data_IF_623083792758
#
_entry.id   IF_623083792758
#
_cell.length_a   1.000
_cell.length_b   1.000
_cell.length_c   1.000
_cell.angle_alpha   90.00
_cell.angle_beta   90.00
_cell.angle_gamma   90.00
#
_symmetry.space_group_name_H-M   'P 1'
#
loop_
_entity.id
_entity.type
_entity.pdbx_description
1 polymer ?
#
# COMPACT_ATOMS: atom_id res chain seq x y z
N UNK A 1 60.47 60.68 14.47
CA UNK A 1 59.73 61.59 12.91
C UNK A 1 60.70 61.19 12.01
N UNK A 2 59.90 60.03 10.84
CA UNK A 2 60.08 60.21 10.16
C UNK A 2 61.25 58.32 9.51
N UNK A 3 59.86 57.58 9.33
CA UNK A 3 59.96 56.88 7.95
C UNK A 3 61.10 55.91 7.43
N UNK A 4 60.81 54.93 6.40
CA UNK A 4 60.30 54.00 5.67
C UNK A 4 61.00 52.38 5.84
N UNK A 5 60.45 51.27 6.06
CA UNK A 5 59.51 50.56 5.42
C UNK A 5 60.53 49.75 4.26
N UNK A 6 60.10 48.27 4.36
CA UNK A 6 60.99 47.52 3.18
C UNK A 6 60.37 45.95 3.68
N UNK A 7 58.59 45.88 3.36
CA UNK A 7 58.40 44.39 3.63
C UNK A 7 57.31 44.51 1.78
N UNK A 8 57.82 42.84 1.24
CA UNK A 8 57.24 42.63 0.36
C UNK A 8 55.58 42.18 0.10
N UNK A 9 55.15 42.74 -0.63
CA UNK A 9 53.52 42.77 -1.13
C UNK A 9 53.15 41.14 -1.46
N UNK A 10 52.55 40.54 -0.61
CA UNK A 10 51.62 39.47 -1.61
C UNK A 10 49.61 39.62 -2.18
N UNK A 11 50.20 39.62 -3.06
CA UNK A 11 48.57 39.62 -3.92
C UNK A 11 47.59 39.33 -3.25
N UNK A 12 46.67 39.99 -2.67
CA UNK A 12 45.45 39.38 -2.00
C UNK A 12 44.77 38.96 -3.30
N UNK A 13 44.49 37.65 -2.71
CA UNK A 13 43.48 36.28 -3.25
C UNK A 13 42.17 37.00 -2.94
N UNK A 14 41.20 38.06 -3.03
CA UNK A 14 39.79 38.42 -3.08
C UNK A 14 39.23 36.93 -3.58
N UNK A 15 38.69 35.99 -2.22
CA UNK A 15 37.35 34.97 -2.61
C UNK A 15 36.51 35.38 -2.68
N UNK A 16 35.87 35.72 -3.80
CA UNK A 16 34.24 35.75 -4.17
C UNK A 16 33.53 34.78 -3.41
N UNK A 17 33.01 35.01 -2.22
CA UNK A 17 32.16 33.88 -1.51
C UNK A 17 30.76 34.04 -2.91
N UNK A 18 30.69 33.57 -3.72
CA UNK A 18 29.44 33.27 -4.78
C UNK A 18 29.41 32.23 -3.58
N UNK A 19 27.85 32.60 -2.94
CA UNK A 19 26.87 32.00 -2.58
C UNK A 19 26.25 31.11 -3.56
N UNK A 20 26.31 29.93 -3.97
CA UNK A 20 25.66 29.17 -4.82
C UNK A 20 24.46 28.85 -3.80
N UNK A 21 23.14 29.20 -4.45
CA UNK A 21 22.07 29.10 -4.00
C UNK A 21 21.87 27.72 -4.20
N UNK A 22 21.86 26.49 -3.15
CA UNK A 22 21.48 25.36 -2.98
C UNK A 22 20.48 25.33 -4.01
N UNK A 23 20.08 25.14 -4.94
CA UNK A 23 18.57 24.65 -5.53
C UNK A 23 18.30 23.42 -4.13
N UNK A 24 17.32 23.53 -3.78
CA UNK A 24 17.08 23.10 -3.01
C UNK A 24 15.84 21.43 -3.77
N UNK A 25 16.84 20.35 -4.18
CA UNK A 25 16.06 19.28 -4.80
C UNK A 25 14.91 19.19 -3.92
N UNK A 26 13.72 19.11 -5.07
CA UNK A 26 12.60 18.90 -4.41
C UNK A 26 12.08 17.83 -4.61
N UNK A 27 11.79 16.45 -3.96
CA UNK A 27 11.82 15.35 -4.16
C UNK A 27 9.96 14.53 -4.17
N UNK A 28 9.70 14.08 -4.44
CA UNK A 28 8.23 13.24 -4.94
C UNK A 28 8.28 11.76 -3.87
N UNK A 29 6.96 11.67 -3.04
CA UNK A 29 7.33 10.28 -1.80
C UNK A 29 5.95 9.84 -2.62
N UNK A 30 5.93 8.40 -2.34
CA UNK A 30 4.95 7.54 -2.45
C UNK A 30 4.83 6.46 -1.60
N UNK A 31 3.29 6.80 -1.39
CA UNK A 31 2.99 6.02 0.17
C UNK A 31 1.84 4.90 0.01
N UNK A 32 1.93 3.76 -0.02
CA UNK A 32 1.11 2.26 -0.32
C UNK A 32 1.10 1.66 0.81
N UNK A 33 -0.74 0.79 0.83
CA UNK A 33 -0.15 -0.02 1.99
C UNK A 33 0.44 -1.01 1.61
N UNK A 34 0.79 -1.92 3.03
CA UNK A 34 2.03 -2.97 3.23
C UNK A 34 0.76 -4.08 2.99
N UNK A 35 1.39 -5.68 2.13
CA UNK A 35 0.61 -6.23 1.80
C UNK A 35 0.37 -7.82 2.76
N UNK A 36 -0.60 -8.69 2.94
CA UNK A 36 -0.54 -10.24 3.89
C UNK A 36 0.31 -10.99 3.50
N UNK A 37 0.17 -11.30 1.75
CA UNK A 37 1.84 -11.88 1.65
C UNK A 37 2.91 -11.26 1.53
N UNK A 38 3.87 -11.89 2.07
CA UNK A 38 5.17 -11.63 3.03
C UNK A 38 6.26 -12.86 2.78
N UNK A 39 7.47 -12.22 2.38
CA UNK A 39 8.12 -13.91 2.01
C UNK A 39 8.81 -13.90 3.50
N UNK A 40 8.30 -15.34 3.79
CA UNK A 40 8.89 -15.80 5.32
C UNK A 40 10.33 -16.06 4.92
N UNK A 41 11.40 -15.98 5.68
CA UNK A 41 12.58 -16.10 6.33
C UNK A 41 13.08 -17.24 6.84
N UNK A 42 12.33 -18.35 6.42
CA UNK A 42 12.57 -20.05 7.02
C UNK A 42 11.82 -19.83 8.35
N UNK A 43 11.78 -18.67 9.64
CA UNK A 43 10.59 -18.42 10.54
C UNK A 43 8.99 -18.15 10.35
N UNK A 44 8.22 -19.00 11.06
CA UNK A 44 7.11 -18.14 11.17
C UNK A 44 6.52 -17.09 11.68
N UNK A 45 5.69 -16.45 10.77
CA UNK A 45 5.71 -14.65 11.09
C UNK A 45 5.10 -14.53 12.50
N UNK A 46 5.67 -13.15 12.70
CA UNK A 46 4.75 -12.65 14.36
C UNK A 46 3.27 -12.71 14.21
N UNK A 47 2.76 -12.97 15.36
CA UNK A 47 1.84 -13.09 15.59
C UNK A 47 0.82 -11.84 16.65
N UNK A 48 0.12 -11.41 16.91
CA UNK A 48 -0.33 -10.59 17.78
C UNK A 48 -0.90 -11.09 18.61
N UNK A 49 -0.47 -11.36 20.07
CA UNK A 49 -0.71 -12.39 20.94
C UNK A 49 -2.09 -11.28 21.32
N UNK A 50 -3.04 -11.21 21.24
CA UNK A 50 -4.65 -10.23 22.26
C UNK A 50 -5.48 -10.85 23.62
N UNK A 51 -4.80 -11.79 24.12
CA UNK A 51 -5.77 -12.51 24.81
C UNK A 51 -5.24 -11.79 26.29
N UNK A 52 -3.95 -11.50 26.37
CA UNK A 52 -3.74 -11.00 28.18
C UNK A 52 -3.68 -9.69 27.75
N UNK A 53 -3.75 -8.70 27.33
CA UNK A 53 -3.75 -7.04 27.20
C UNK A 53 -5.36 -6.82 27.29
N UNK A 54 -5.17 -6.13 28.32
CA UNK A 54 -6.78 -5.16 28.28
C UNK A 54 -6.52 -3.56 28.23
N UNK A 55 -5.29 -3.44 27.56
CA UNK A 55 -5.41 -1.98 26.76
C UNK A 55 -4.52 -1.92 25.21
N UNK A 56 -4.80 -0.43 25.19
CA UNK A 56 -4.24 -0.84 23.67
C UNK A 56 -2.86 0.09 23.86
N UNK A 57 -2.35 0.76 24.79
CA UNK A 57 -0.65 1.00 25.07
C UNK A 57 -0.40 0.16 25.24
N UNK A 58 -0.46 -1.57 26.38
CA UNK A 58 0.09 -2.33 26.58
C UNK A 58 -0.19 -3.22 25.47
N UNK A 59 -0.98 -3.88 24.50
CA UNK A 59 -0.92 -4.38 23.37
C UNK A 59 0.24 -3.88 22.15
N UNK A 60 -0.10 -2.67 22.05
CA UNK A 60 1.13 -1.70 21.03
C UNK A 60 2.23 -2.01 21.91
N UNK A 61 2.77 -2.09 23.00
CA UNK A 61 3.77 -2.08 23.53
C UNK A 61 4.47 -3.26 23.03
N UNK A 62 3.62 -4.47 23.17
CA UNK A 62 3.63 -6.03 23.31
C UNK A 62 4.42 -6.37 22.03
N UNK A 63 3.91 -5.90 21.18
CA UNK A 63 3.63 -5.93 19.82
C UNK A 63 5.21 -5.34 19.52
N UNK A 64 5.24 -4.64 19.79
CA UNK A 64 6.36 -3.76 19.33
C UNK A 64 7.63 -3.77 19.82
N UNK A 65 7.53 -4.79 21.21
CA UNK A 65 8.97 -5.70 21.43
C UNK A 65 9.03 -6.79 20.66
N UNK A 66 7.49 -7.21 20.45
CA UNK A 66 7.70 -9.16 19.46
C UNK A 66 8.75 -8.48 18.47
N UNK A 67 8.22 -7.42 17.34
CA UNK A 67 8.98 -6.82 16.52
C UNK A 67 10.33 -6.28 16.72
N UNK A 68 11.03 -5.67 17.50
CA UNK A 68 12.25 -5.42 17.95
C UNK A 68 12.64 -6.55 17.82
N UNK A 69 12.52 -8.03 18.84
CA UNK A 69 12.94 -9.37 19.43
C UNK A 69 13.23 -10.09 17.82
N UNK A 70 12.77 -9.25 16.81
CA UNK A 70 13.20 -10.61 15.62
C UNK A 70 14.54 -9.99 14.79
N UNK A 71 15.31 -11.17 14.92
CA UNK A 71 16.73 -11.04 14.24
C UNK A 71 17.01 -10.80 12.52
N UNK A 72 16.12 -12.14 12.50
CA UNK A 72 15.85 -12.11 10.64
C UNK A 72 14.83 -10.65 10.04
N UNK A 73 15.43 -9.80 9.14
CA UNK A 73 14.53 -9.07 8.72
C UNK A 73 14.87 -8.73 7.26
N UNK A 74 14.66 -8.31 6.85
CA UNK A 74 14.72 -7.94 5.21
C UNK A 74 13.86 -6.67 4.90
N UNK A 75 14.46 -5.58 4.00
CA UNK A 75 13.63 -4.41 3.64
C UNK A 75 12.50 -4.89 3.21
N UNK A 76 11.29 -3.52 3.61
CA UNK A 76 10.20 -3.49 3.42
C UNK A 76 9.73 -3.82 1.99
N UNK A 77 10.42 -3.49 0.81
CA UNK A 77 10.53 -3.14 -0.21
C UNK A 77 10.66 -5.01 -0.94
N UNK A 78 10.96 -5.50 -0.39
CA UNK A 78 11.93 -7.06 -0.62
C UNK A 78 10.67 -7.95 0.10
N UNK A 79 10.37 -7.63 1.23
CA UNK A 79 9.47 -8.30 2.45
C UNK A 79 7.93 -8.79 1.60
N UNK A 80 7.60 -7.38 1.54
CA UNK A 80 5.96 -7.03 0.73
C UNK A 80 6.07 -7.57 -0.66
N UNK A 81 5.30 -8.54 -1.24
CA UNK A 81 4.90 -8.91 -2.46
C UNK A 81 3.59 -8.46 -3.20
N UNK A 82 3.65 -9.21 -4.29
CA UNK A 82 2.29 -8.71 -4.80
C UNK A 82 2.31 -7.94 -6.15
N UNK A 83 1.39 -8.13 -7.22
CA UNK A 83 1.46 -6.96 -8.01
C UNK A 83 1.44 -5.24 -7.43
N UNK A 84 0.53 -4.95 -6.34
CA UNK A 84 0.54 -3.63 -5.80
C UNK A 84 2.13 -3.37 -5.45
N UNK A 85 2.76 -4.04 -4.94
CA UNK A 85 4.25 -3.91 -4.69
C UNK A 85 5.19 -3.57 -5.28
N UNK A 86 4.55 -4.14 -6.58
CA UNK A 86 5.33 -4.38 -8.32
C UNK A 86 5.41 -2.95 -8.55
N UNK A 87 4.14 -2.37 -8.41
CA UNK A 87 3.49 -1.18 -9.38
C UNK A 87 3.85 -0.24 -8.70
N UNK A 88 3.74 -0.11 -7.02
CA UNK A 88 4.44 0.84 -6.16
C UNK A 88 6.12 1.09 -6.55
N UNK A 89 6.58 0.13 -6.81
CA UNK A 89 8.34 -0.04 -6.90
C UNK A 89 8.54 0.73 -8.26
N UNK A 90 7.75 0.47 -9.57
CA UNK A 90 7.24 1.03 -10.69
C UNK A 90 7.42 2.45 -10.83
N UNK A 91 6.55 2.75 -9.94
CA UNK A 91 6.38 4.42 -9.97
C UNK A 91 7.47 5.19 -9.17
N UNK A 92 7.79 4.67 -8.01
CA UNK A 92 9.21 5.05 -7.45
C UNK A 92 9.95 5.45 -8.03
N UNK A 93 10.52 3.73 -9.02
CA UNK A 93 11.66 4.14 -10.25
C UNK A 93 11.28 5.25 -10.61
N UNK A 94 10.39 5.15 -11.40
CA UNK A 94 10.14 6.12 -12.57
C UNK A 94 10.38 7.13 -12.27
N UNK A 95 9.56 7.81 -10.67
CA UNK A 95 9.66 9.12 -10.67
C UNK A 95 11.03 9.62 -9.33
N UNK A 96 11.98 8.48 -9.67
CA UNK A 96 13.17 8.84 -8.73
C UNK A 96 12.67 9.54 -7.10
N UNK A 97 11.52 8.35 -6.83
CA UNK A 97 10.94 8.73 -5.63
C UNK A 97 10.87 8.08 -4.40
N UNK A 98 10.72 8.72 -3.20
CA UNK A 98 11.12 7.97 -1.94
C UNK A 98 9.74 6.78 -1.87
N UNK A 99 9.99 5.54 -1.35
CA UNK A 99 9.00 4.04 -1.49
C UNK A 99 8.74 4.18 0.01
N UNK A 100 7.58 4.70 0.62
CA UNK A 100 7.36 4.26 1.78
C UNK A 100 5.60 3.55 1.89
N UNK A 101 5.82 2.53 2.97
CA UNK A 101 4.89 1.86 3.62
C UNK A 101 3.95 1.79 4.66
N UNK A 102 2.83 2.28 4.37
CA UNK A 102 1.35 2.20 5.51
C UNK A 102 1.34 0.81 6.13
N UNK A 103 2.37 0.55 7.49
CA UNK A 103 2.00 -0.79 7.99
C UNK A 103 1.32 -0.63 9.14
N UNK A 104 0.00 -1.80 8.88
CA UNK A 104 -0.60 -2.30 9.98
C UNK A 104 0.37 -2.71 11.32
N UNK A 105 1.34 -3.17 11.14
CA UNK A 105 2.45 -3.58 12.37
C UNK A 105 3.29 -2.79 12.50
N UNK A 106 3.75 -1.84 11.49
CA UNK A 106 4.84 -0.83 11.98
C UNK A 106 4.94 0.44 11.91
N UNK A 107 3.22 0.66 11.40
CA UNK A 107 3.59 2.53 11.43
C UNK A 107 3.78 2.69 9.81
N UNK A 108 4.26 3.99 9.35
CA UNK A 108 4.67 4.05 8.61
C UNK A 108 6.61 3.97 8.17
N UNK A 109 6.73 3.17 7.21
CA UNK A 109 8.01 3.10 7.12
C UNK A 109 8.71 2.80 5.58
N UNK A 110 9.81 3.54 5.75
CA UNK A 110 10.53 3.90 4.66
C UNK A 110 10.89 1.89 3.60
N UNK A 111 10.63 2.19 2.30
CA UNK A 111 11.18 0.99 1.68
C UNK A 111 12.55 -0.12 1.83
N UNK A 112 13.41 0.50 2.08
CA UNK A 112 14.55 -0.09 2.70
C UNK A 112 15.18 -0.28 4.13
N UNK A 113 14.12 -0.33 5.16
CA UNK A 113 14.02 -0.27 6.46
C UNK A 113 13.32 -1.97 6.38
N UNK A 114 14.62 -2.30 7.38
CA UNK A 114 14.52 -3.72 7.77
C UNK A 114 13.37 -4.12 8.89
N UNK A 115 12.77 -5.15 8.24
CA UNK A 115 11.64 -5.16 9.11
C UNK A 115 11.66 -7.01 9.13
N UNK A 116 10.54 -7.50 10.14
CA UNK A 116 10.31 -8.84 10.61
C UNK A 116 8.93 -9.49 9.71
N UNK A 117 9.22 -10.41 9.15
CA UNK A 117 8.13 -11.35 8.88
C UNK A 117 7.06 -10.98 9.74
N UNK A 118 5.64 -10.50 9.47
CA UNK A 118 4.68 -10.57 10.64
C UNK A 118 3.26 -11.43 10.09
N UNK A 119 2.40 -10.88 10.58
CA UNK A 119 0.84 -11.75 10.26
C UNK A 119 0.02 -10.94 11.05
N UNK A 120 -1.00 -9.80 10.67
CA UNK A 120 -1.15 -8.54 11.16
C UNK A 120 -1.91 -7.20 10.38
N UNK A 121 -3.19 -7.35 9.95
CA UNK A 121 -3.98 -6.82 9.01
C UNK A 121 -4.93 -6.03 9.19
N UNK A 122 -5.40 -4.91 8.71
CA UNK A 122 -6.64 -4.36 8.84
C UNK A 122 -7.46 -4.80 7.66
N UNK A 123 -7.23 -5.63 7.27
CA UNK A 123 -8.66 -6.05 5.99
C UNK A 123 -9.20 -7.59 7.46
N UNK A 124 -10.67 -7.57 6.40
CA UNK A 124 -11.33 -8.31 7.40
C UNK A 124 -10.90 -10.10 6.86
N UNK A 125 -9.80 -10.23 7.64
CA UNK A 125 -9.38 -11.55 7.60
C UNK A 125 -9.02 -12.03 8.58
N UNK A 126 -8.92 -13.35 9.14
CA UNK A 126 -8.85 -13.88 10.55
C UNK A 126 -7.87 -13.84 10.98
N UNK A 127 -6.72 -12.56 10.94
CA UNK A 127 -5.60 -11.98 11.19
C UNK A 127 -5.49 -10.70 11.55
N UNK A 128 -7.26 -10.52 11.93
CA UNK A 128 -7.50 -8.64 11.66
C UNK A 128 -7.57 -8.51 13.24
N UNK A 129 -6.53 -6.99 13.00
CA UNK A 129 -6.89 -6.49 14.60
C UNK A 129 -8.32 -5.88 14.52
N UNK A 130 -9.06 -5.78 13.80
CA UNK A 130 -10.63 -5.13 13.83
C UNK A 130 -11.26 -5.72 15.44
N UNK A 131 -11.28 -6.97 14.97
CA UNK A 131 -12.46 -7.49 15.96
C UNK A 131 -11.77 -7.06 17.80
N UNK A 132 -10.54 -7.22 17.61
CA UNK A 132 -10.23 -6.93 19.31
C UNK A 132 -10.22 -5.55 19.16
N UNK A 133 -10.07 -4.44 18.41
CA UNK A 133 -10.41 -3.01 18.55
C UNK A 133 -11.69 -2.73 19.13
N UNK A 134 -12.42 -3.09 18.22
CA UNK A 134 -14.07 -3.15 18.18
C UNK A 134 -14.68 -3.64 19.72
N UNK A 135 -14.12 -4.38 20.19
CA UNK A 135 -14.54 -4.94 21.49
C UNK A 135 -13.85 -4.09 22.85
N UNK A 136 -12.70 -3.43 22.29
CA UNK A 136 -12.18 -2.41 23.13
C UNK A 136 -13.05 -1.03 23.14
N UNK A 137 -13.67 -0.58 22.28
CA UNK A 137 -14.43 0.49 21.61
C UNK A 137 -13.54 1.43 20.90
N UNK A 138 -12.90 1.02 20.36
CA UNK A 138 -11.35 1.45 19.46
C UNK A 138 -11.69 1.01 18.04
N UNK A 139 -10.76 2.28 16.76
CA UNK A 139 -10.69 2.34 15.92
C UNK A 139 -9.82 2.08 15.17
N UNK A 140 -9.39 1.57 14.10
CA UNK A 140 -8.13 1.22 13.34
C UNK A 140 -7.50 2.81 13.38
N UNK A 141 -7.73 3.57 13.53
CA UNK A 141 -6.24 4.97 13.32
C UNK A 141 -6.45 5.59 15.14
N UNK A 142 -7.02 4.59 16.18
CA UNK A 142 -6.53 4.51 17.31
C UNK A 142 -5.22 3.44 17.68
N UNK A 143 -4.69 2.67 16.30
CA UNK A 143 -3.70 1.43 16.41
C UNK A 143 -3.25 2.25 16.03
N UNK A 144 -3.08 2.51 14.46
CA UNK A 144 -2.25 3.83 14.22
C UNK A 144 -1.16 4.48 14.65
N UNK A 145 -2.04 4.91 15.86
CA UNK A 145 -1.43 6.31 16.68
C UNK A 145 -0.60 5.57 17.57
N UNK A 146 -1.22 4.48 18.43
CA UNK A 146 -0.59 4.17 19.43
C UNK A 146 0.69 3.46 18.97
N UNK A 147 0.46 2.20 17.28
CA UNK A 147 2.20 1.69 17.02
C UNK A 147 3.11 2.77 16.59
N UNK A 148 2.77 4.15 15.97
CA UNK A 148 3.65 5.19 15.61
C UNK A 148 3.87 5.96 16.49
N UNK A 149 3.36 6.00 18.09
CA UNK A 149 3.98 6.12 19.21
C UNK A 149 4.75 5.55 19.78
N UNK A 150 4.77 4.14 19.75
CA UNK A 150 5.90 3.83 20.38
C UNK A 150 7.03 3.51 19.40
N UNK A 151 7.00 3.85 18.54
CA UNK A 151 8.18 4.08 17.62
C UNK A 151 8.83 5.89 17.62
N UNK A 152 8.12 6.66 18.75
CA UNK A 152 8.60 8.00 18.30
C UNK A 152 8.11 8.63 17.40
N UNK A 153 7.23 8.47 16.56
CA UNK A 153 7.22 8.67 15.58
C UNK A 153 5.82 9.32 15.08
N UNK A 154 5.42 10.20 15.91
CA UNK A 154 3.82 10.58 16.05
C UNK A 154 3.35 11.06 14.90
N UNK A 155 2.10 10.63 14.32
CA UNK A 155 1.91 11.39 13.32
C UNK A 155 2.80 11.55 11.93
N UNK A 156 3.14 10.52 11.73
CA UNK A 156 4.13 10.64 10.53
C UNK A 156 3.74 11.05 9.20
N UNK A 157 2.43 10.80 8.81
CA UNK A 157 2.06 11.22 7.32
C UNK A 157 1.76 12.85 7.49
N UNK A 158 1.00 13.53 8.68
CA UNK A 158 1.20 14.85 8.95
C UNK A 158 3.10 15.47 9.40
N UNK A 159 3.46 14.93 9.65
CA UNK A 159 5.18 15.19 9.61
C UNK A 159 5.90 15.26 8.34
N UNK A 160 5.88 14.22 7.20
CA UNK A 160 5.46 14.04 6.35
C UNK A 160 5.51 14.83 5.36
N UNK A 161 4.01 15.47 5.58
CA UNK A 161 3.30 16.36 4.34
C UNK A 161 3.77 18.06 4.67
N UNK A 162 4.38 18.27 5.94
CA UNK A 162 5.11 19.67 6.68
C UNK A 162 6.36 19.85 5.90
N UNK A 163 7.49 18.80 5.47
CA UNK A 163 8.38 18.71 5.15
C UNK A 163 8.57 19.97 3.75
N UNK A 164 9.74 20.46 3.70
CA UNK A 164 9.73 21.83 2.43
C UNK A 164 10.39 21.03 1.51
N UNK A 165 11.50 20.44 1.77
CA UNK A 165 11.91 19.63 0.56
C UNK A 165 10.85 18.61 -0.09
N UNK A 166 9.53 18.33 0.29
CA UNK A 166 8.45 17.26 -0.40
C UNK A 166 8.06 18.12 -0.94
N UNK A 167 7.90 18.05 -2.33
CA UNK A 167 6.66 18.94 -3.03
C UNK A 167 5.80 18.23 -3.83
N UNK A 168 5.58 16.43 -3.40
CA UNK A 168 4.69 15.71 -3.77
C UNK A 168 4.51 14.67 -3.29
N UNK A 169 3.02 14.16 -3.15
CA UNK A 169 2.72 12.61 -1.96
C UNK A 169 1.98 11.81 -3.05
N UNK A 170 2.37 10.78 -3.08
CA UNK A 170 1.02 10.13 -4.27
C UNK A 170 1.09 8.96 -3.26
N UNK A 171 -0.36 8.99 -2.38
CA UNK A 171 -1.07 8.08 -1.52
C UNK A 171 -1.84 6.94 -2.28
N UNK A 172 -1.58 5.32 -2.40
CA UNK A 172 -2.13 4.68 -2.88
C UNK A 172 -2.57 3.52 -1.82
N UNK A 173 -3.24 3.70 -1.38
CA UNK A 173 -4.49 3.20 -0.05
C UNK A 173 -5.55 1.91 -0.22
N UNK A 174 -6.08 0.81 0.11
CA UNK A 174 -7.31 0.98 -0.05
C UNK A 174 -7.86 1.45 1.26
N UNK A 175 -9.24 0.96 1.11
CA UNK A 175 -10.65 1.61 1.88
C UNK A 175 -10.34 0.94 3.10
N UNK A 176 -9.58 0.14 3.57
CA UNK A 176 -9.09 -0.61 4.78
C UNK A 176 -7.89 0.07 5.90
N UNK A 177 -6.99 0.47 4.58
CA UNK A 177 -5.85 1.26 5.02
C UNK A 177 -6.58 2.56 5.39
N UNK A 178 -7.11 3.16 4.45
CA UNK A 178 -7.61 4.61 4.82
C UNK A 178 -8.28 5.07 6.37
N UNK A 179 -9.13 3.54 6.83
CA UNK A 179 -9.67 3.85 8.08
C UNK A 179 -8.03 3.82 8.90
N UNK A 180 -7.45 3.16 8.69
CA UNK A 180 -6.15 2.98 9.34
C UNK A 180 -5.43 3.82 9.44
N UNK A 181 -5.46 5.22 8.71
CA UNK A 181 -4.43 6.38 8.78
C UNK A 181 -5.38 7.78 9.07
N UNK A 182 -7.01 7.31 9.11
CA UNK A 182 -7.63 8.71 9.36
C UNK A 182 -7.34 9.84 10.24
N UNK A 183 -6.66 9.10 11.24
CA UNK A 183 -6.40 10.16 12.83
C UNK A 183 -5.24 11.58 11.79
N UNK A 184 -4.26 10.46 11.37
CA UNK A 184 -2.55 11.49 11.02
C UNK A 184 -3.16 11.97 10.13
N UNK A 185 -3.99 11.58 8.79
CA UNK A 185 -4.09 12.79 7.82
C UNK A 185 -5.14 13.86 8.27
N UNK A 186 -6.00 13.55 9.20
CA UNK A 186 -6.39 14.68 9.63
C UNK A 186 -5.67 16.21 10.53
N UNK A 187 -4.51 15.34 11.04
CA UNK A 187 -3.87 16.39 11.28
C UNK A 187 -2.85 17.39 10.13
N UNK A 188 -2.73 16.97 8.91
CA UNK A 188 -2.09 17.51 7.95
C UNK A 188 -2.73 18.97 7.30
N UNK A 189 -2.36 20.18 7.73
CA UNK A 189 -2.54 21.29 7.77
C UNK A 189 -2.87 21.65 6.51
N UNK A 190 -3.77 22.67 6.39
CA UNK A 190 -4.53 23.03 5.07
C UNK A 190 -3.27 23.25 4.10
N UNK A 191 -2.22 24.24 3.96
CA UNK A 191 -1.35 24.78 3.19
C UNK A 191 -0.50 23.52 2.76
N UNK A 192 -0.59 22.39 3.18
CA UNK A 192 0.34 21.27 3.05
C UNK A 192 -0.78 20.14 2.04
N UNK A 193 -1.45 20.43 2.21
CA UNK A 193 -2.78 19.44 1.49
C UNK A 193 -2.90 19.74 -0.02
N UNK A 194 -1.97 20.34 -0.82
CA UNK A 194 -1.55 20.66 -2.40
C UNK A 194 -0.45 19.48 -3.22
N UNK A 195 0.11 19.08 -1.73
CA UNK A 195 0.90 18.24 -2.48
C UNK A 195 0.33 16.75 -2.32
N UNK A 196 -0.77 16.47 -1.83
CA UNK A 196 -1.26 15.24 -2.09
C UNK A 196 -1.93 14.77 -3.22
N UNK A 197 -1.89 13.33 -3.72
CA UNK A 197 -3.17 13.07 -4.68
C UNK A 197 -3.51 11.58 -4.03
N UNK A 198 -4.48 11.04 -3.74
CA UNK A 198 -4.69 10.12 -3.47
C UNK A 198 -5.26 9.31 -4.51
N UNK A 199 -4.85 7.75 -4.25
CA UNK A 199 -5.53 6.94 -5.02
C UNK A 199 -6.10 5.80 -4.20
N UNK A 200 -7.37 5.43 -4.34
CA UNK A 200 -8.11 4.26 -4.08
C UNK A 200 -9.29 4.11 -4.69
N UNK A 201 -10.02 2.99 -4.05
CA UNK A 201 -11.83 2.63 -4.69
C UNK A 201 -12.45 3.62 -3.92
N UNK A 202 -13.48 3.95 -4.54
CA UNK A 202 -15.01 4.46 -4.14
C UNK A 202 -15.15 4.27 -2.74
N UNK A 203 -15.04 3.00 -2.13
CA UNK A 203 -14.90 3.27 -1.06
C UNK A 203 -14.30 3.71 0.05
N UNK A 204 -13.24 4.00 -0.42
CA UNK A 204 -12.04 4.46 0.11
C UNK A 204 -12.06 5.40 0.05
N UNK A 205 -12.60 6.28 -1.36
CA UNK A 205 -12.99 7.61 -1.11
C UNK A 205 -14.15 8.18 0.11
N UNK A 206 -14.90 7.17 0.03
CA UNK A 206 -16.17 7.67 0.85
C UNK A 206 -15.32 7.49 2.09
N UNK A 207 -14.74 6.54 2.76
CA UNK A 207 -14.08 6.76 3.71
C UNK A 207 -13.10 8.17 4.42
N UNK A 208 -12.19 8.51 3.41
CA UNK A 208 -11.34 9.60 3.49
C UNK A 208 -12.20 11.00 4.08
N UNK A 209 -11.61 11.63 5.36
CA UNK A 209 -12.06 12.20 5.46
C UNK A 209 -12.23 13.69 4.77
N UNK A 210 -13.29 14.19 5.20
CA UNK A 210 -14.30 15.42 3.74
C UNK A 210 -13.08 15.95 3.11
N UNK A 211 -12.05 16.65 3.19
CA UNK A 211 -11.19 17.85 3.51
C UNK A 211 -10.31 16.83 2.57
N UNK A 212 -10.28 15.86 2.04
CA UNK A 212 -9.12 15.02 1.21
C UNK A 212 -10.18 14.66 0.29
N UNK A 213 -11.32 14.45 0.18
CA UNK A 213 -12.21 13.69 -0.71
C UNK A 213 -11.54 14.52 -2.17
N UNK A 214 -11.56 15.60 -2.78
CA UNK A 214 -11.00 16.29 -3.18
C UNK A 214 -9.83 16.30 -4.22
N UNK A 215 -8.64 15.42 -3.24
CA UNK A 215 -7.45 15.16 -3.77
C UNK A 215 -7.40 13.80 -3.77
N UNK A 216 -8.41 13.06 -3.76
CA UNK A 216 -8.68 11.88 -4.17
C UNK A 216 -8.95 11.80 -5.89
N UNK A 217 -7.83 11.71 -7.13
CA UNK A 217 -8.26 11.31 -7.71
C UNK A 217 -9.15 10.23 -8.77
N UNK A 218 -9.89 10.64 -9.74
CA UNK A 218 -11.43 10.54 -10.16
C UNK A 218 -11.27 8.90 -10.88
N UNK A 219 -10.59 7.66 -10.46
CA UNK A 219 -10.37 6.44 -10.63
C UNK A 219 -11.95 5.59 -10.13
N UNK A 220 -12.57 4.86 -10.89
CA UNK A 220 -13.52 4.27 -10.86
C UNK A 220 -13.38 2.73 -11.50
N UNK A 221 -14.35 1.93 -11.28
CA UNK A 221 -14.19 0.48 -12.17
C UNK A 221 -13.69 0.34 -13.70
N UNK A 222 -14.16 1.38 -14.26
CA UNK A 222 -13.53 1.44 -15.85
C UNK A 222 -11.86 1.25 -15.84
N UNK A 223 -11.39 1.54 -14.63
CA UNK A 223 -10.10 0.89 -14.81
C UNK A 223 -9.67 -0.18 -15.39
N UNK A 224 -10.57 -1.66 -15.21
CA UNK A 224 -10.34 -2.99 -15.33
C UNK A 224 -10.98 -3.18 -16.50
N UNK A 225 -10.99 -1.91 -17.27
CA UNK A 225 -11.17 -2.62 -19.05
C UNK A 225 -10.19 -2.16 -19.32
N UNK A 226 -9.57 -1.78 -19.02
CA UNK A 226 -7.55 -1.20 -19.60
C UNK A 226 -6.60 -2.09 -19.84
N UNK A 227 -5.73 -2.17 -19.79
CA UNK A 227 -4.46 -3.17 -19.75
C UNK A 227 -4.00 -3.02 -18.09
N UNK A 228 -4.54 -2.48 -17.62
CA UNK A 228 -4.38 -2.18 -15.90
C UNK A 228 -5.36 -2.78 -14.90
N UNK A 229 -5.91 -3.78 -15.38
CA UNK A 229 -7.13 -4.67 -15.21
C UNK A 229 -6.20 -5.33 -14.08
N UNK A 230 -6.95 -6.09 -13.01
CA UNK A 230 -6.45 -6.51 -11.92
C UNK A 230 -7.39 -6.54 -10.59
N UNK A 231 -7.16 -6.93 -9.29
CA UNK A 231 -7.87 -6.83 -8.22
C UNK A 231 -8.10 -6.18 -7.70
N UNK A 232 -9.62 -5.97 -6.45
CA UNK A 232 -9.68 -4.88 -5.52
C UNK A 232 -8.21 -4.46 -4.88
N UNK A 233 -7.72 -5.77 -4.79
CA UNK A 233 -6.47 -5.68 -3.11
C UNK A 233 -5.46 -4.40 -4.40
N UNK A 234 -5.15 -4.38 -5.46
CA UNK A 234 -4.27 -3.94 -6.13
C UNK A 234 -4.54 -2.88 -6.53
N UNK A 235 -5.81 -2.37 -6.64
CA UNK A 235 -6.47 -1.32 -7.27
C UNK A 235 -5.89 0.24 -7.40
N UNK A 236 -5.49 0.57 -6.06
CA UNK A 236 -4.76 1.70 -5.54
C UNK A 236 -3.66 1.92 -6.34
N UNK A 237 -2.71 0.78 -6.15
CA UNK A 237 -1.78 1.09 -7.14
C UNK A 237 -0.99 0.61 -8.37
N UNK A 238 -2.46 -0.09 -8.89
CA UNK A 238 -2.75 0.09 -10.86
C UNK A 238 -3.18 1.67 -10.81
N UNK A 239 -4.17 2.22 -9.95
CA UNK A 239 -4.86 3.68 -10.48
C UNK A 239 -3.18 4.77 -10.46
N UNK A 240 -2.69 4.41 -9.16
CA UNK A 240 -1.87 5.67 -8.99
C UNK A 240 -0.48 5.17 -10.57
N UNK A 241 -0.24 4.29 -10.46
CA UNK A 241 0.60 3.82 -11.80
C UNK A 241 0.04 4.32 -13.50
N UNK A 242 -1.01 4.02 -13.59
CA UNK A 242 -2.00 4.87 -14.85
C UNK A 242 -1.90 6.35 -14.94
N UNK A 243 -1.76 6.42 -13.59
CA UNK A 243 -1.42 8.18 -13.31
C UNK A 243 -0.30 8.98 -13.58
N UNK A 244 0.42 8.52 -12.99
CA UNK A 244 2.22 8.28 -13.17
C UNK A 244 1.96 8.22 -14.82
N UNK A 245 1.70 7.17 -15.40
CA UNK A 245 1.86 7.03 -16.94
C UNK A 245 1.36 8.25 -17.79
N UNK A 246 0.04 8.32 -17.52
CA UNK A 246 -0.58 9.46 -18.05
C UNK A 246 -0.77 10.82 -17.80
N UNK A 247 -0.27 11.29 -17.06
CA UNK A 247 0.80 12.79 -16.84
C UNK A 247 2.12 13.01 -17.33
N UNK A 248 2.87 11.78 -17.94
CA UNK A 248 4.03 11.48 -18.01
C UNK A 248 4.72 12.40 -16.69
N UNK A 249 4.75 11.80 -15.52
CA UNK A 249 5.63 12.10 -14.31
C UNK A 249 5.60 13.65 -13.68
N UNK A 250 4.77 14.80 -14.79
CA UNK A 250 4.72 16.10 -14.80
C UNK A 250 4.04 16.23 -12.95
N UNK A 251 4.44 17.67 -12.89
CA UNK A 251 4.03 17.89 -11.32
C UNK A 251 3.06 19.12 -11.62
N UNK A 252 1.91 18.78 -11.95
CA UNK A 252 0.82 19.47 -11.87
C UNK A 252 -0.41 19.82 -10.32
N UNK A 253 -0.64 21.06 -10.95
CA UNK A 253 -1.31 21.06 -9.78
C UNK A 253 -2.84 20.31 -9.88
N UNK A 254 -3.48 20.29 -8.62
CA UNK A 254 -4.49 18.84 -8.29
C UNK A 254 -5.60 18.98 -9.10
N UNK A 255 -6.40 20.02 -9.58
CA UNK A 255 -7.22 20.40 -10.57
C UNK A 255 -6.72 19.64 -11.92
N UNK A 256 -5.55 20.07 -12.53
CA UNK A 256 -5.58 19.27 -13.63
C UNK A 256 -5.30 18.39 -13.95
N UNK A 257 -4.48 18.01 -12.68
CA UNK A 257 -4.20 15.95 -12.82
C UNK A 257 -5.86 15.45 -12.65
N UNK A 258 -6.45 16.27 -11.92
CA UNK A 258 -8.26 15.22 -11.63
C UNK A 258 -8.91 15.61 -12.92
N UNK A 259 -8.91 16.20 -13.90
CA UNK A 259 -9.00 16.68 -15.22
C UNK A 259 -8.39 15.82 -16.09
N UNK A 260 -7.46 15.72 -16.41
CA UNK A 260 -6.73 14.79 -17.09
C UNK A 260 -6.82 13.15 -16.55
N UNK A 261 -7.05 13.12 -15.35
CA UNK A 261 -7.68 11.42 -14.64
C UNK A 261 -9.23 11.08 -15.19
N UNK A 262 -9.86 12.42 -15.22
CA UNK A 262 -11.38 12.01 -15.51
C UNK A 262 -11.58 12.07 -17.00
N UNK A 263 -10.70 13.02 -17.77
CA UNK A 263 -11.27 12.61 -19.50
C UNK A 263 -10.49 11.26 -19.71
N UNK A 264 -9.34 10.19 -18.94
CA UNK A 264 -8.87 9.10 -19.43
C UNK A 264 -9.58 8.56 -19.15
N UNK A 265 -10.36 8.38 -17.70
CA UNK A 265 -11.43 7.50 -16.97
C UNK A 265 -12.95 7.33 -18.13
N UNK A 266 -13.02 8.73 -19.04
CA UNK A 266 -14.08 9.10 -19.68
C UNK A 266 -13.86 8.08 -20.86
N UNK A 267 -12.73 8.09 -21.52
CA UNK A 267 -12.89 6.98 -22.59
C UNK A 267 -12.53 5.43 -22.53
N UNK A 268 -12.82 5.04 -21.10
CA UNK A 268 -12.65 3.97 -21.42
C UNK A 268 -14.03 3.25 -20.99
N UNK A 269 -14.77 2.25 -21.73
CA UNK A 269 -15.51 1.42 -21.41
C UNK A 269 -16.26 1.39 -19.90
N UNK A 270 -17.64 1.56 -19.83
CA UNK A 270 -18.14 0.98 -18.49
C UNK A 270 -18.41 -0.15 -18.55
N UNK A 271 -17.45 -1.98 -17.91
CA UNK A 271 -17.50 -2.80 -17.89
C UNK A 271 -18.75 -3.06 -16.67
N UNK A 272 -19.83 -3.64 -17.27
CA UNK A 272 -20.86 -4.40 -16.22
C UNK A 272 -20.02 -5.31 -15.61
N UNK A 273 -20.26 -4.95 -14.28
CA UNK A 273 -19.84 -5.31 -13.44
C UNK A 273 -20.56 -6.72 -13.33
N UNK A 274 -19.64 -7.94 -13.63
CA UNK A 274 -20.41 -9.79 -13.40
C UNK A 274 -20.52 -10.08 -11.83
N UNK A 275 -21.82 -10.20 -11.94
CA UNK A 275 -22.33 -10.67 -10.74
C UNK A 275 -21.91 -11.99 -10.17
N UNK A 276 -20.75 -11.84 -9.41
CA UNK A 276 -20.60 -13.51 -8.86
C UNK A 276 -21.37 -13.90 -7.81
N UNK A 277 -21.93 -15.24 -7.47
CA UNK A 277 -22.41 -15.54 -6.28
C UNK A 277 -20.94 -15.91 -5.47
N UNK A 278 -21.24 -15.70 -3.59
CA UNK A 278 -20.52 -16.19 -2.85
C UNK A 278 -20.82 -17.91 -3.00
N UNK A 279 -19.88 -18.82 -3.25
CA UNK A 279 -20.18 -20.38 -2.48
C UNK A 279 -19.30 -21.10 -1.98
N UNK A 280 -19.83 -21.98 -0.57
CA UNK A 280 -18.94 -22.66 0.15
C UNK A 280 -17.68 -23.71 -0.49
N UNK A 281 -17.39 -23.87 0.29
CA UNK A 281 -16.16 -24.98 -0.30
C UNK A 281 -16.50 -26.02 -0.90
N UNK A 282 -17.14 -27.02 -0.14
CA UNK A 282 -18.19 -27.66 -0.90
C UNK A 282 -18.82 -27.50 -2.08
N UNK A 283 -19.29 -26.62 -2.48
CA UNK A 283 -20.24 -25.95 -3.47
C UNK A 283 -19.07 -25.65 -4.26
N UNK A 284 -18.18 -25.57 -4.33
CA UNK A 284 -16.62 -25.08 -4.95
C UNK A 284 -16.53 -26.28 -5.52
N UNK A 285 -15.95 -27.20 -4.71
CA UNK A 285 -15.34 -28.69 -4.94
C UNK A 285 -16.93 -29.28 -5.26
N UNK A 286 -17.83 -29.19 -5.25
CA UNK A 286 -18.59 -30.02 -6.48
C UNK A 286 -18.77 -29.43 -7.73
N UNK A 287 -19.02 -28.15 -8.17
CA UNK A 287 -18.76 -27.33 -8.88
C UNK A 287 -17.41 -27.99 -10.18
N UNK A 288 -16.14 -28.04 -9.69
CA UNK A 288 -15.24 -28.64 -9.71
C UNK A 288 -15.00 -29.91 -10.40
N UNK A 289 -15.23 -30.57 -9.52
CA UNK A 289 -15.75 -32.25 -10.01
C UNK A 289 -16.46 -32.30 -11.34
N UNK A 290 -17.99 -31.25 -11.73
CA UNK A 290 -18.84 -31.63 -12.44
C UNK A 290 -17.90 -31.34 -13.93
N UNK A 291 -17.32 -30.17 -13.54
CA UNK A 291 -16.44 -29.73 -15.19
C UNK A 291 -14.81 -30.31 -15.27
N UNK A 292 -14.48 -31.25 -14.10
CA UNK A 292 -13.46 -31.95 -14.15
C UNK A 292 -12.98 -32.57 -15.33
N UNK A 293 -13.55 -33.50 -15.98
CA UNK A 293 -13.57 -33.91 -17.09
C UNK A 293 -13.25 -32.73 -18.30
N UNK A 294 -14.10 -32.50 -18.42
CA UNK A 294 -14.43 -31.54 -19.68
C UNK A 294 -13.34 -30.47 -19.67
N UNK A 295 -12.93 -29.89 -18.63
CA UNK A 295 -11.24 -29.33 -18.44
C UNK A 295 -10.23 -29.49 -18.23
N UNK A 296 -10.32 -31.16 -18.22
CA UNK A 296 -9.00 -31.84 -18.29
C UNK A 296 -8.30 -31.76 -16.51
N UNK A 297 -8.75 -31.37 -15.56
CA UNK A 297 -8.15 -30.92 -14.68
C UNK A 297 -7.60 -29.99 -14.29
N UNK A 298 -7.57 -29.08 -15.49
CA UNK A 298 -6.75 -28.04 -15.64
C UNK A 298 -7.18 -26.77 -14.54
N UNK A 299 -6.19 -26.39 -13.61
CA UNK A 299 -6.26 -25.38 -12.41
C UNK A 299 -6.27 -23.83 -13.07
N UNK A 300 -5.85 -23.69 -14.16
CA UNK A 300 -6.30 -22.45 -14.79
C UNK A 300 -8.07 -22.12 -15.89
N UNK A 301 -8.10 -23.48 -16.23
CA UNK A 301 -9.35 -23.57 -17.31
C UNK A 301 -10.68 -24.03 -15.98
N UNK A 302 -10.16 -24.71 -15.32
CA UNK A 302 -11.41 -24.50 -14.35
C UNK A 302 -11.78 -23.51 -12.89
N UNK A 303 -10.78 -23.06 -12.91
CA UNK A 303 -10.87 -21.17 -12.55
C UNK A 303 -11.62 -20.25 -13.23
N UNK A 304 -11.04 -20.41 -14.32
CA UNK A 304 -11.88 -19.92 -15.59
C UNK A 304 -13.70 -19.96 -15.03
N UNK A 305 -13.88 -21.52 -15.50
CA UNK A 305 -15.47 -21.94 -15.65
C UNK A 305 -16.27 -21.59 -14.11
N UNK A 306 -15.16 -21.52 -13.29
CA UNK A 306 -15.79 -20.92 -12.34
C UNK A 306 -16.38 -19.54 -12.19
N UNK A 307 -15.55 -18.80 -12.99
CA UNK A 307 -15.46 -17.40 -12.64
C UNK A 307 -16.54 -16.70 -14.21
N UNK A 308 -16.05 -17.32 -14.90
CA UNK A 308 -17.00 -17.07 -15.90
C UNK A 308 -18.18 -17.93 -16.63
N UNK A 309 -18.39 -18.86 -16.69
CA UNK A 309 -19.73 -19.91 -17.06
C UNK A 309 -20.47 -20.01 -15.44
N UNK A 310 -19.89 -20.58 -14.24
CA UNK A 310 -20.81 -20.73 -12.89
C UNK A 310 -20.86 -19.84 -12.50
N UNK A 311 -20.20 -18.73 -12.16
CA UNK A 311 -20.62 -17.46 -11.82
C UNK A 311 -20.59 -17.42 -10.30
N UNK A 312 -19.36 -17.89 -9.67
CA UNK A 312 -18.94 -17.96 -8.55
C UNK A 312 -17.69 -17.44 -8.27
N UNK A 313 -17.83 -16.56 -7.06
CA UNK A 313 -16.45 -15.91 -6.62
C UNK A 313 -15.34 -17.04 -6.04
N UNK A 314 -14.63 -17.23 -6.72
CA UNK A 314 -13.51 -17.77 -5.69
C UNK A 314 -11.87 -17.63 -6.11
N UNK A 315 -11.61 -17.19 -4.95
CA UNK A 315 -10.20 -16.68 -4.50
C UNK A 315 -9.45 -17.54 -4.83
N UNK A 316 -8.20 -17.19 -5.69
CA UNK A 316 -7.03 -17.97 -6.00
C UNK A 316 -6.00 -18.98 -5.43
N UNK A 317 -6.28 -18.49 -4.36
CA UNK A 317 -5.81 -19.23 -2.96
C UNK A 317 -6.52 -20.32 -2.58
N UNK A 318 -8.04 -20.01 -1.64
CA UNK A 318 -9.27 -20.76 -2.13
C UNK A 318 -8.79 -22.03 -2.91
N UNK A 319 -9.45 -21.65 -4.10
CA UNK A 319 -9.38 -22.56 -5.41
C UNK A 319 -8.28 -23.59 -5.73
N UNK A 320 -7.06 -22.74 -5.57
CA UNK A 320 -5.75 -23.61 -5.06
C UNK A 320 -5.82 -25.04 -4.21
N UNK A 321 -6.33 -24.44 -2.67
CA UNK A 321 -6.37 -25.77 -1.85
C UNK A 321 -7.27 -26.87 -2.51
N UNK A 322 -7.94 -26.20 -2.59
CA UNK A 322 -9.45 -27.09 -3.24
C UNK A 322 -9.31 -28.17 -4.52
N UNK A 323 -8.67 -27.43 -5.52
CA UNK A 323 -7.84 -28.35 -6.57
C UNK A 323 -7.07 -29.25 -5.95
N UNK A 324 -5.79 -28.43 -5.17
CA UNK A 324 -5.07 -29.69 -4.71
C UNK A 324 -5.29 -30.98 -4.00
N UNK A 325 -6.05 -30.66 -3.12
CA UNK A 325 -7.13 -31.65 -2.82
C UNK A 325 -7.89 -32.56 -3.44
N UNK A 326 -8.88 -32.26 -4.30
CA UNK A 326 -9.58 -32.79 -5.66
C UNK A 326 -8.48 -33.83 -6.26
N UNK A 327 -7.24 -32.79 -6.71
CA UNK A 327 -6.38 -33.84 -7.64
C UNK A 327 -5.47 -35.02 -7.00
N UNK A 328 -5.26 -34.97 -5.84
CA UNK A 328 -4.66 -35.64 -4.55
C UNK A 328 -5.89 -37.06 -4.77
N UNK A 329 -6.82 -36.72 -4.29
CA UNK A 329 -8.08 -37.97 -4.56
C UNK A 329 -8.06 -38.37 -5.64
N UNK A 330 -8.44 -37.64 -6.96
CA UNK A 330 -7.89 -38.07 -8.65
C UNK A 330 -7.40 -39.41 -8.51
N UNK A 331 -5.90 -38.44 -8.49
CA UNK A 331 -4.48 -40.00 -8.35
C UNK A 331 -4.80 -40.79 -7.74
N UNK A 332 -5.68 -40.83 -6.75
CA UNK A 332 -5.70 -41.95 -5.94
C UNK A 332 -6.74 -43.17 -6.59
N UNK A 333 -7.70 -42.45 -7.38
CA UNK A 333 -8.51 -43.43 -7.91
C UNK A 333 -8.18 -44.14 -9.24
N UNK A 334 -6.71 -43.63 -9.96
CA UNK A 334 -6.42 -44.53 -11.19
C UNK A 334 -5.23 -45.17 -10.31
N UNK A 335 -4.98 -45.16 -9.29
CA UNK A 335 -3.98 -46.89 -9.10
C UNK A 335 -4.30 -47.77 -8.41
N UNK A 336 -6.20 -47.68 -8.09
CA UNK A 336 -6.63 -48.98 -7.49
C UNK A 336 -7.28 -49.65 -8.94
#
# INVERSE_FOLDING_TARGET
>A
MQLFDGRIAYPEITATLQRRDAAVFMSTVIITNCTNRKRLGGQPPLELCTAQNQSLAATAATWIQQVKARTFTRPAESLYTGRSVQDAKWVARKLDAELMFASTGLGLIGGEQPCPSYNLTVAAEPNSIRPWLARMGLTPSDWWDAVNNHWQRPNPLATLAKRRDINRILIALSANYIDLVANDLEQIATDDRSKLRFFTSRPGIERLPKQFRSLAMPYDDRLESSRFAGTRADFPQRAMRHFVELTNASTNPVSADYQAVSAAMSALPLVGTIKRRRASDEEVKALMIEAWDAQKGSSSRLLRYLRDDALVACEQSRFRGLWLELKSRSMLRSIV
#
